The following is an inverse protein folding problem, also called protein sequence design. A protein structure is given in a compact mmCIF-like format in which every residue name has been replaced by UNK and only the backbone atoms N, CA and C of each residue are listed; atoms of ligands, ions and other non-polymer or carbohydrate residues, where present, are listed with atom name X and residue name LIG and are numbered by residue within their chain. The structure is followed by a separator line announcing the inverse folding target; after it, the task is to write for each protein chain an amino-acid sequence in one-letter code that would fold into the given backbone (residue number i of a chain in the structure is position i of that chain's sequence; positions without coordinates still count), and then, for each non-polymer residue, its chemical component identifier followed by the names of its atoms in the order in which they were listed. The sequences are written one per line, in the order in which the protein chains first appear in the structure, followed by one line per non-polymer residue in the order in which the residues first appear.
data_IF_773711428733
#
_entry.id   IF_773711428733
#
_cell.length_a   1.000
_cell.length_b   1.000
_cell.length_c   1.000
_cell.angle_alpha   90.00
_cell.angle_beta   90.00
_cell.angle_gamma   90.00
#
_symmetry.space_group_name_H-M   'P 1'
#
loop_
_entity.id
_entity.type
_entity.pdbx_description
1 polymer ?
#
# COMPACT_ATOMS: atom_id res chain seq x y z
N UNK A 1 -3.13 -8.44 6.79
CA UNK A 1 -3.53 -8.31 5.37
C UNK A 1 -2.63 -7.51 4.57
N UNK A 2 -2.31 -7.37 3.29
CA UNK A 2 -1.27 -6.82 2.65
C UNK A 2 -1.82 -6.10 1.75
N UNK A 3 -2.92 -5.72 2.19
CA UNK A 3 -3.56 -4.31 1.41
C UNK A 3 -4.39 -3.19 2.05
N UNK A 4 -3.68 -3.95 3.69
CA UNK A 4 -4.37 -2.74 4.15
C UNK A 4 -3.34 -1.20 4.76
N UNK A 5 -3.67 -0.28 5.13
CA UNK A 5 -2.72 1.13 5.44
C UNK A 5 -1.59 0.03 6.95
N UNK A 6 -0.72 1.03 7.13
CA UNK A 6 0.01 0.86 8.01
C UNK A 6 0.71 -0.97 8.33
N UNK A 7 -0.39 -1.91 7.86
CA UNK A 7 -0.06 -3.33 7.39
C UNK A 7 1.66 -3.18 7.43
N UNK A 8 2.14 -4.52 7.92
CA UNK A 8 3.73 -4.96 7.72
C UNK A 8 3.88 -5.19 6.78
N UNK A 9 2.89 -5.95 6.15
CA UNK A 9 2.87 -5.97 4.63
C UNK A 9 2.52 -5.69 3.64
N UNK A 10 2.60 -4.42 4.19
CA UNK A 10 2.47 -2.70 3.02
C UNK A 10 3.58 -2.06 3.40
N UNK A 11 5.04 -2.46 3.65
CA UNK A 11 6.04 -1.27 4.34
C UNK A 11 5.57 -0.83 5.10
N UNK A 12 3.98 -0.47 6.27
CA UNK A 12 4.09 0.72 6.83
C UNK A 12 3.39 1.51 6.43
N UNK A 13 3.09 1.46 4.90
CA UNK A 13 2.48 3.04 3.70
C UNK A 13 1.33 3.13 3.61
N UNK A 14 1.13 3.96 3.48
CA UNK A 14 -1.08 4.19 2.98
C UNK A 14 -1.30 2.99 1.79
N UNK A 15 -2.42 2.50 2.06
CA UNK A 15 -2.85 1.91 0.80
C UNK A 15 -3.13 2.32 -0.58
N UNK A 16 -3.25 1.43 -1.56
CA UNK A 16 -3.81 2.40 -2.75
C UNK A 16 -4.84 2.89 -3.02
N UNK A 17 -5.40 3.65 -4.07
CA UNK A 17 -6.54 3.97 -4.20
C UNK A 17 -7.43 2.46 -4.93
N UNK A 18 -8.48 2.26 -4.57
CA UNK A 18 -9.73 1.37 -4.79
C UNK A 18 -10.31 1.53 -5.82
N UNK A 19 -10.59 0.93 -6.83
CA UNK A 19 -11.61 1.58 -7.83
C UNK A 19 -12.52 0.37 -8.46
N UNK A 20 -14.18 0.64 -8.74
CA UNK A 20 -15.11 -0.08 -8.23
C UNK A 20 -15.94 0.40 -9.85
N UNK A 21 -16.81 -0.71 -10.20
CA UNK A 21 -17.41 -0.52 -11.25
C UNK A 21 -18.47 0.89 -10.63
N UNK A 22 -19.19 1.91 -12.13
CA UNK A 22 -18.65 1.66 -13.40
C UNK A 22 -17.53 2.13 -14.16
N UNK A 23 -16.72 1.17 -15.02
CA UNK A 23 -15.89 1.95 -15.47
C UNK A 23 -15.61 3.37 -15.88
N UNK A 24 -16.13 3.93 -15.83
CA UNK A 24 -16.35 5.55 -16.05
C UNK A 24 -17.12 6.37 -15.16
N UNK A 25 -17.34 7.29 -14.09
CA UNK A 25 -17.51 7.75 -13.27
C UNK A 25 -17.72 9.23 -13.21
N UNK A 26 -18.75 10.32 -13.49
CA UNK A 26 -18.13 11.11 -13.68
C UNK A 26 -17.13 11.96 -14.08
N UNK A 27 -16.72 11.35 -15.59
CA UNK A 27 -15.86 11.66 -16.59
C UNK A 27 -14.35 10.98 -15.94
N UNK A 28 -14.51 10.35 -15.10
CA UNK A 28 -13.25 9.88 -14.10
C UNK A 28 -13.67 8.14 -14.57
N UNK A 29 -12.24 8.19 -15.68
CA UNK A 29 -12.19 6.69 -15.90
C UNK A 29 -10.84 5.80 -14.81
N UNK A 30 -11.37 4.56 -14.36
CA UNK A 30 -10.48 3.82 -14.04
C UNK A 30 -9.18 3.46 -14.18
N UNK A 31 -7.88 3.58 -14.36
CA UNK A 31 -6.56 3.50 -14.52
C UNK A 31 -6.74 2.08 -15.60
N UNK A 32 -6.09 2.27 -16.82
CA UNK A 32 -6.42 1.31 -17.82
C UNK A 32 -5.29 0.01 -17.15
N UNK A 33 -4.48 -0.14 -16.46
CA UNK A 33 -3.50 -0.99 -15.59
C UNK A 33 -4.67 -1.62 -14.58
N UNK A 34 -5.63 -1.07 -13.95
CA UNK A 34 -6.08 -2.12 -13.34
C UNK A 34 -7.38 -2.90 -13.80
N UNK A 35 -7.86 -2.48 -15.36
CA UNK A 35 -8.46 -3.67 -16.33
C UNK A 35 -7.84 -4.24 -16.95
N UNK A 36 -6.59 -4.47 -16.89
CA UNK A 36 -5.58 -4.77 -17.57
C UNK A 36 -5.11 -6.51 -17.79
N UNK A 37 -5.71 -7.20 -16.22
CA UNK A 37 -5.33 -8.69 -16.00
C UNK A 37 -4.49 -8.58 -15.93
N UNK A 38 -2.92 -7.99 -15.78
CA UNK A 38 -1.40 -8.33 -15.59
C UNK A 38 -1.60 -7.68 -14.42
N UNK A 39 -1.70 -8.88 -13.21
CA UNK A 39 -1.87 -9.26 -11.97
C UNK A 39 -0.18 -8.66 -11.24
N UNK A 40 0.80 -9.08 -12.21
CA UNK A 40 1.96 -8.48 -11.29
C UNK A 40 2.25 -7.00 -11.91
N UNK A 41 1.64 -6.05 -12.74
CA UNK A 41 1.70 -4.65 -13.14
C UNK A 41 0.90 -4.23 -11.81
N UNK A 42 -0.25 -4.60 -12.15
CA UNK A 42 -1.34 -4.30 -10.96
C UNK A 42 -1.03 -4.13 -9.77
N UNK A 43 0.05 -5.52 -8.72
CA UNK A 43 0.80 -5.56 -8.02
C UNK A 43 1.99 -3.76 -7.89
N UNK A 44 2.49 -3.99 -8.85
CA UNK A 44 3.74 -3.23 -8.82
C UNK A 44 2.92 -1.24 -8.89
N UNK A 45 1.75 -1.10 -9.65
CA UNK A 45 1.13 0.01 -9.62
C UNK A 45 0.50 0.07 -8.37
N UNK A 46 0.00 -0.70 -7.31
CA UNK A 46 -0.54 -0.68 -6.17
C UNK A 46 0.34 0.17 -5.07
N UNK A 47 1.64 -1.28 -5.47
CA UNK A 47 2.77 -0.24 -4.49
C UNK A 47 3.19 0.96 -4.81
N UNK A 48 3.38 1.20 -5.99
CA UNK A 48 4.05 2.92 -6.47
C UNK A 48 2.93 3.66 -6.19
N UNK A 49 1.65 3.55 -6.23
CA UNK A 49 0.50 4.80 -5.36
C UNK A 49 0.53 4.64 -4.01
N UNK A 50 0.82 3.48 -3.40
CA UNK A 50 1.02 3.28 -2.08
C UNK A 50 2.15 4.70 -1.78
N UNK A 51 3.04 4.44 -1.92
CA UNK A 51 4.48 4.83 -1.98
C UNK A 51 3.94 6.62 -2.02
N UNK A 52 3.56 7.12 -3.34
CA UNK A 52 3.33 8.00 -3.95
C UNK A 52 2.16 9.14 -2.55
N UNK A 53 1.38 8.49 -2.67
CA UNK A 53 0.16 9.13 -1.45
C UNK A 53 0.69 9.13 -0.05
N UNK A 54 1.68 8.16 0.35
CA UNK A 54 2.58 8.49 1.19
C UNK A 54 3.35 9.77 1.48
N UNK A 55 4.28 9.79 0.73
CA UNK A 55 4.98 10.79 0.31
C UNK A 55 4.32 12.18 0.39
N UNK A 56 2.91 12.23 -0.38
CA UNK A 56 2.32 13.39 -0.23
C UNK A 56 1.65 13.70 1.14
N UNK A 57 1.00 12.65 1.35
CA UNK A 57 0.29 12.83 3.08
C UNK A 57 1.19 12.98 4.45
N UNK A 58 1.57 11.27 4.22
CA UNK A 58 2.35 11.32 5.16
C UNK A 58 4.19 10.89 4.90
N UNK A 59 4.53 11.96 5.07
CA UNK A 59 6.19 11.55 4.72
C UNK A 59 6.72 11.15 5.57
N UNK A 60 6.33 11.40 6.88
CA UNK A 60 7.03 11.07 8.26
C UNK A 60 6.84 9.44 8.53
N UNK A 61 5.66 8.78 7.43
CA UNK A 61 6.34 7.10 7.61
C UNK A 61 7.12 6.46 6.84
N UNK A 62 7.57 7.65 5.20
CA UNK A 62 8.88 6.93 4.90
C UNK A 62 10.35 6.70 5.27
N UNK A 63 10.76 8.16 6.33
CA UNK A 63 11.96 7.95 7.65
C UNK A 63 11.74 7.02 8.44
N UNK A 64 10.71 6.29 8.59
CA UNK A 64 10.63 5.08 9.59
C UNK A 64 10.65 3.92 8.82
N UNK A 65 10.41 3.62 7.46
CA UNK A 65 10.56 2.38 6.80
C UNK A 65 12.01 2.14 5.62
N UNK A 66 12.55 3.39 5.85
CA UNK A 66 13.85 3.31 5.57
C UNK A 66 14.50 2.57 6.69
N UNK A 67 15.70 1.68 6.35
CA UNK A 67 16.71 0.86 7.80
C UNK A 67 16.91 2.06 8.36
N UNK A 68 16.58 2.44 9.33
CA UNK A 68 16.78 2.93 10.95
C UNK A 68 17.28 1.50 11.55
N UNK A 69 18.27 0.83 10.48
CA UNK A 69 19.19 -0.15 12.04
C UNK A 69 17.99 -1.95 11.48
N UNK A 70 18.93 -2.63 11.22
CA UNK A 70 18.56 -3.97 10.96
C UNK A 70 17.86 -4.64 12.21
N UNK A 71 17.49 -3.72 13.15
CA UNK A 71 17.39 -4.51 14.53
C UNK A 71 15.95 -4.25 14.74
N UNK A 72 14.89 -4.05 14.51
CA UNK A 72 13.71 -4.41 14.48
C UNK A 72 13.24 -5.44 13.49
N UNK A 73 13.42 -6.22 12.79
CA UNK A 73 13.04 -7.44 12.54
C UNK A 73 12.72 -8.08 13.86
N UNK A 74 11.27 -8.63 14.28
CA UNK A 74 10.75 -9.75 15.44
C UNK A 74 10.41 -9.22 16.69
N UNK A 75 9.39 -8.71 16.93
CA UNK A 75 8.66 -8.35 18.12
C UNK A 75 7.21 -8.45 17.94
N UNK A 76 6.33 -9.19 17.01
CA UNK A 76 4.92 -8.90 17.31
C UNK A 76 4.22 -10.75 16.83
N UNK A 77 4.89 -11.72 17.53
CA UNK A 77 4.13 -12.64 17.34
C UNK A 77 4.46 -13.90 18.76
N UNK A 78 4.08 -12.61 19.62
CA UNK A 78 4.38 -13.14 21.46
C UNK A 78 3.17 -12.20 21.80
N UNK A 79 2.31 -12.69 22.70
CA UNK A 79 1.39 -11.84 24.04
C UNK A 79 0.32 -11.54 23.15
N UNK A 80 -1.04 -12.52 22.65
CA UNK A 80 -2.26 -12.06 22.99
C UNK A 80 -2.46 -13.51 24.33
N UNK A 81 -2.87 -13.21 25.69
CA UNK A 81 -3.49 -13.94 26.35
C UNK A 81 -4.66 -14.38 25.92
N UNK A 82 -5.18 -15.81 26.62
CA UNK A 82 -6.64 -16.12 26.07
C UNK A 82 -7.60 -15.77 25.84
#
# INVERSE_FOLDING_TARGET
PVDDSFAAGADGLLAAPVYTRPPVWRGMSIPEILVSGDHAKIATWRKTQGLQLTEQRRPDLIARTAPADASRAHAAAADLPD
#
